data_IF_207104145285
#
_entry.id   IF_207104145285
#
_cell.length_a   1.000
_cell.length_b   1.000
_cell.length_c   1.000
_cell.angle_alpha   90.00
_cell.angle_beta   90.00
_cell.angle_gamma   90.00
#
_symmetry.space_group_name_H-M   'P 1'
#
loop_
_entity.id
_entity.type
_entity.pdbx_description
1 polymer ?
#
# COMPACT_ATOMS: atom_id res chain seq x y z
N UNK A 1 -13.87 11.64 6.02
CA UNK A 1 -12.78 11.08 7.44
C UNK A 1 -12.31 10.24 6.77
N UNK A 2 -10.93 10.48 7.44
CA UNK A 2 -9.92 9.54 6.89
C UNK A 2 -9.72 8.16 7.44
N UNK A 3 -10.07 7.47 7.25
CA UNK A 3 -10.09 5.63 7.60
C UNK A 3 -8.80 5.58 8.23
N UNK A 4 -8.80 5.44 9.65
CA UNK A 4 -7.52 4.87 9.95
C UNK A 4 -7.75 3.17 10.52
N UNK A 5 -7.44 2.86 9.95
CA UNK A 5 -7.14 1.09 10.29
C UNK A 5 -6.76 0.89 11.99
N UNK A 6 -7.58 0.38 12.79
CA UNK A 6 -7.73 0.03 14.33
C UNK A 6 -6.61 -1.00 14.61
N UNK A 7 -5.13 -0.66 13.96
CA UNK A 7 -4.22 -1.87 13.74
C UNK A 7 -3.93 -2.58 15.38
N UNK A 8 -3.94 -1.73 16.31
CA UNK A 8 -3.74 -2.32 17.55
C UNK A 8 -4.46 -3.08 18.37
N UNK A 9 -6.12 -2.83 18.00
CA UNK A 9 -6.98 -3.28 18.42
C UNK A 9 -7.07 -5.11 17.45
N UNK A 10 -6.37 -5.13 16.50
CA UNK A 10 -6.50 -6.56 16.11
C UNK A 10 -5.33 -7.13 16.84
N UNK A 11 -3.85 -6.55 17.11
CA UNK A 11 -2.75 -6.91 17.79
C UNK A 11 -3.55 -7.51 19.04
N UNK A 12 -4.22 -6.82 19.96
CA UNK A 12 -4.50 -6.83 21.11
C UNK A 12 -5.30 -8.50 21.30
N UNK A 13 -6.12 -8.42 20.08
CA UNK A 13 -7.15 -9.21 19.71
C UNK A 13 -5.94 -10.86 19.41
N UNK A 14 -4.88 -11.02 18.60
CA UNK A 14 -4.18 -11.92 18.29
C UNK A 14 -3.59 -12.22 19.70
N UNK A 15 -3.15 -11.29 20.68
CA UNK A 15 -2.12 -11.57 21.77
C UNK A 15 -3.05 -12.47 22.62
N UNK A 16 -4.49 -12.25 22.41
CA UNK A 16 -5.33 -12.67 23.26
C UNK A 16 -5.78 -14.25 22.91
N UNK A 17 -6.44 -14.51 21.81
CA UNK A 17 -6.91 -15.81 21.54
C UNK A 17 -5.92 -16.03 20.22
N UNK A 18 -4.81 -16.54 20.10
CA UNK A 18 -3.95 -16.58 19.38
C UNK A 18 -2.32 -16.71 19.66
N UNK A 19 -2.10 -16.86 21.57
CA UNK A 19 -0.88 -16.16 22.19
C UNK A 19 0.05 -17.09 21.38
N UNK A 20 -0.01 -18.32 20.88
CA UNK A 20 1.31 -19.08 20.08
C UNK A 20 1.27 -19.24 18.82
N UNK A 21 0.02 -18.32 18.08
CA UNK A 21 0.65 -17.85 16.65
C UNK A 21 1.83 -16.46 16.74
N UNK A 22 2.76 -16.57 17.10
CA UNK A 22 3.69 -15.48 17.43
C UNK A 22 3.99 -14.93 15.57
N UNK A 23 4.11 -15.77 14.66
CA UNK A 23 4.06 -14.72 13.49
C UNK A 23 3.59 -14.04 12.67
N UNK A 24 2.15 -14.49 13.06
CA UNK A 24 0.54 -13.52 13.03
C UNK A 24 0.81 -12.24 13.73
N UNK A 25 0.95 -12.64 15.28
CA UNK A 25 1.08 -11.55 16.02
C UNK A 25 2.37 -10.56 15.67
N UNK A 26 3.09 -11.05 15.31
CA UNK A 26 4.29 -10.15 14.29
C UNK A 26 3.94 -8.91 13.28
N UNK A 27 2.95 -9.68 12.61
CA UNK A 27 2.61 -8.95 11.34
C UNK A 27 1.79 -7.32 11.55
N UNK A 28 0.84 -7.17 12.46
CA UNK A 28 0.52 -5.81 13.35
C UNK A 28 1.66 -4.90 13.68
N UNK A 29 2.61 -4.84 13.98
CA UNK A 29 3.80 -4.57 14.30
C UNK A 29 4.58 -4.19 13.40
N UNK A 30 4.83 -5.04 12.25
CA UNK A 30 5.61 -4.64 10.96
C UNK A 30 4.96 -3.62 10.04
N UNK A 31 3.06 -4.32 10.03
CA UNK A 31 2.79 -3.11 9.27
C UNK A 31 2.75 -1.69 9.98
N UNK A 32 2.64 -1.44 11.34
CA UNK A 32 2.45 -0.15 12.47
C UNK A 32 4.15 0.61 11.98
N UNK A 33 5.21 -0.42 11.91
CA UNK A 33 6.36 0.31 11.59
C UNK A 33 6.57 0.62 9.91
N UNK A 34 6.10 0.08 9.31
CA UNK A 34 6.02 0.41 7.83
C UNK A 34 5.04 1.65 7.21
N UNK A 35 3.94 1.81 8.25
CA UNK A 35 3.44 2.79 7.90
C UNK A 35 4.10 4.45 8.75
N UNK A 36 5.03 4.28 9.73
CA UNK A 36 5.75 5.38 10.32
C UNK A 36 7.21 5.60 9.01
N UNK A 37 7.51 4.21 8.63
CA UNK A 37 8.44 4.60 7.21
C UNK A 37 7.80 5.28 5.95
N UNK A 38 6.44 4.94 5.63
CA UNK A 38 6.23 5.54 4.66
C UNK A 38 5.66 7.11 4.74
N UNK A 39 5.08 7.16 5.76
CA UNK A 39 5.02 8.75 6.07
C UNK A 39 6.31 9.97 6.40
N UNK A 40 7.29 9.07 6.64
CA UNK A 40 8.68 9.54 6.57
C UNK A 40 8.88 10.51 5.23
N UNK A 41 9.09 8.95 4.36
CA UNK A 41 9.07 9.02 2.95
C UNK A 41 8.30 10.01 2.18
N UNK A 42 7.19 9.97 2.00
CA UNK A 42 5.97 10.51 1.84
C UNK A 42 5.95 12.32 1.92
N UNK A 43 6.97 12.72 3.30
CA UNK A 43 6.88 13.70 3.61
C UNK A 43 8.22 14.57 3.03
N UNK A 44 9.58 13.80 3.05
CA UNK A 44 10.66 13.96 2.44
C UNK A 44 10.40 14.38 1.27
N UNK A 45 9.63 13.26 0.17
CA UNK A 45 9.48 13.62 -0.96
C UNK A 45 8.49 14.62 -1.36
N UNK A 46 7.55 15.04 -0.32
CA UNK A 46 6.80 16.39 -1.06
C UNK A 46 7.20 17.51 -0.33
N UNK A 47 8.45 17.72 0.45
CA UNK A 47 8.63 18.39 0.88
C UNK A 47 10.18 19.27 0.18
N UNK A 48 10.74 17.84 -0.59
CA UNK A 48 12.03 18.14 -1.15
C UNK A 48 12.39 19.36 -2.10
N UNK A 49 11.26 20.12 -2.65
CA UNK A 49 11.52 21.46 -3.40
C UNK A 49 10.81 22.55 -2.36
N UNK A 50 10.36 22.48 -1.18
CA UNK A 50 10.33 23.89 -0.30
C UNK A 50 10.78 24.86 -0.40
N UNK A 51 12.15 24.93 -1.05
CA UNK A 51 13.18 26.16 -0.86
C UNK A 51 12.60 26.64 -2.43
N UNK A 52 12.53 26.18 -3.48
CA UNK A 52 12.00 26.60 -4.46
C UNK A 52 10.66 27.21 -4.96
N UNK A 53 9.38 26.75 -3.54
CA UNK A 53 7.88 27.53 -3.84
C UNK A 53 8.18 28.66 -3.51
N UNK A 54 7.73 29.31 -3.97
CA UNK A 54 7.17 30.70 -4.27
C UNK A 54 6.12 31.39 -3.15
N UNK A 55 5.90 32.14 -2.22
CA UNK A 55 4.90 32.72 -1.56
C UNK A 55 3.23 32.27 -2.19
N UNK A 56 3.79 33.16 -3.27
CA UNK A 56 2.32 33.13 -3.92
C UNK A 56 1.65 32.21 -4.77
N UNK A 57 2.81 31.23 -4.95
CA UNK A 57 2.25 29.95 -5.54
C UNK A 57 3.14 30.23 -7.01
N UNK A 58 3.76 31.06 -7.62
CA UNK A 58 4.39 31.02 -8.37
C UNK A 58 5.69 30.07 -8.78
N UNK A 59 5.93 29.68 -10.09
CA UNK A 59 6.86 28.95 -10.66
C UNK A 59 8.26 29.02 -11.04
N UNK A 60 8.70 30.45 -11.04
CA UNK A 60 9.61 31.56 -11.43
C UNK A 60 10.45 30.76 -11.15
N UNK A 61 11.32 30.79 -9.51
CA UNK A 61 12.31 30.55 -8.89
C UNK A 61 12.34 28.37 -9.41
N UNK A 62 11.68 28.27 -9.47
CA UNK A 62 11.93 27.00 -9.72
C UNK A 62 12.27 26.64 -11.14
N UNK A 63 11.61 27.29 -12.53
CA UNK A 63 11.92 27.13 -13.36
C UNK A 63 13.34 27.71 -13.37
N UNK A 64 13.82 28.79 -13.17
CA UNK A 64 15.32 29.46 -12.77
C UNK A 64 15.96 28.22 -12.75
N UNK A 65 15.80 27.92 -11.20
CA UNK A 65 16.62 26.34 -11.11
C UNK A 65 17.17 25.46 -11.66
N UNK A 66 15.98 25.52 -12.09
CA UNK A 66 16.08 24.10 -13.22
C UNK A 66 16.92 24.28 -14.55
N UNK A 67 16.64 25.10 -14.86
CA UNK A 67 17.03 26.02 -16.25
C UNK A 67 18.46 26.27 -16.03
N UNK A 68 18.97 26.60 -14.79
CA UNK A 68 20.32 26.96 -14.57
C UNK A 68 21.00 25.73 -14.17
N UNK A 69 20.50 24.76 -14.33
CA UNK A 69 21.30 23.45 -13.42
C UNK A 69 21.78 23.30 -11.69
N UNK A 70 20.99 24.44 -11.02
CA UNK A 70 21.48 24.59 -10.08
C UNK A 70 21.99 23.66 -9.25
N UNK A 71 23.13 23.47 -8.05
CA UNK A 71 23.50 21.92 -7.73
C UNK A 71 22.20 21.98 -6.29
N UNK A 72 21.30 22.83 -5.84
CA UNK A 72 20.25 22.88 -5.11
C UNK A 72 19.02 22.27 -5.53
N UNK A 73 18.87 22.71 -6.94
CA UNK A 73 17.93 22.20 -7.71
C UNK A 73 18.12 20.35 -7.76
N UNK A 74 19.23 20.11 -8.40
CA UNK A 74 19.47 18.64 -8.74
C UNK A 74 19.37 17.68 -7.13
N UNK A 75 20.09 18.50 -6.22
CA UNK A 75 19.96 17.76 -4.58
C UNK A 75 18.49 17.26 -4.36
N UNK A 76 17.74 18.46 -4.55
CA UNK A 76 15.93 18.56 -4.36
C UNK A 76 15.26 16.96 -5.46
N UNK A 77 16.06 17.11 -6.72
CA UNK A 77 15.62 16.29 -7.56
C UNK A 77 15.66 14.97 -6.95
N UNK A 78 16.98 14.65 -6.54
CA UNK A 78 17.69 13.45 -5.76
C UNK A 78 16.82 13.27 -4.80
N UNK A 79 16.50 14.20 -3.79
CA UNK A 79 15.72 13.69 -2.47
C UNK A 79 14.38 13.61 -2.87
N UNK A 80 13.49 14.14 -3.92
CA UNK A 80 12.14 13.82 -4.53
C UNK A 80 12.28 12.04 -4.57
N UNK A 81 12.91 11.92 -5.73
CA UNK A 81 13.46 10.79 -6.61
C UNK A 81 13.93 9.53 -5.94
N UNK A 82 14.40 9.67 -4.46
CA UNK A 82 14.82 8.79 -3.86
C UNK A 82 14.09 8.63 -2.49
N UNK A 83 13.19 9.03 -2.22
CA UNK A 83 11.98 9.55 -1.28
C UNK A 83 10.77 9.00 -1.99
N UNK A 84 10.28 8.74 -3.56
CA UNK A 84 9.59 8.33 -4.03
C UNK A 84 9.72 6.93 -4.51
N UNK A 85 10.67 6.95 -4.59
CA UNK A 85 11.21 5.15 -4.85
C UNK A 85 10.94 4.38 -3.32
N UNK A 86 11.26 4.69 -2.40
CA UNK A 86 11.24 4.29 -0.99
C UNK A 86 9.89 4.61 -0.32
N UNK A 87 8.81 5.12 -0.89
CA UNK A 87 7.33 5.25 -0.69
C UNK A 87 6.58 4.16 -1.31
N UNK A 88 7.05 4.32 -2.77
CA UNK A 88 6.25 3.22 -2.92
C UNK A 88 6.60 1.57 -3.06
N UNK A 89 8.14 1.31 -3.23
CA UNK A 89 8.56 0.05 -1.93
C UNK A 89 7.81 -0.28 -0.94
N UNK A 90 7.71 0.81 -0.34
CA UNK A 90 7.08 0.63 1.23
C UNK A 90 5.60 0.13 1.35
N UNK A 91 4.64 1.07 0.48
CA UNK A 91 3.65 0.23 0.22
C UNK A 91 3.06 -0.53 -0.20
N UNK A 92 4.11 -1.31 -1.81
CA UNK A 92 4.02 -2.83 -2.17
C UNK A 92 4.53 -3.48 -0.62
N UNK A 93 5.19 -3.23 -0.08
CA UNK A 93 5.58 -4.36 0.98
C UNK A 93 4.73 -4.47 2.24
N UNK A 94 3.92 -3.11 2.53
CA UNK A 94 2.77 -3.11 3.17
C UNK A 94 1.68 -4.10 2.25
N UNK A 95 1.93 -3.79 1.08
CA UNK A 95 0.82 -4.89 0.67
C UNK A 95 0.84 -6.31 0.71
N UNK A 96 1.44 -6.92 0.38
CA UNK A 96 2.54 -8.59 0.96
C UNK A 96 2.36 -8.71 2.43
N UNK A 97 2.38 -7.87 3.21
CA UNK A 97 2.79 -7.78 4.34
C UNK A 97 0.79 -7.86 5.13
N UNK A 98 -0.05 -7.12 4.55
CA UNK A 98 -1.29 -7.52 4.68
C UNK A 98 -1.97 -8.49 4.02
N UNK A 99 -1.44 -9.26 3.13
CA UNK A 99 -1.92 -10.23 2.35
C UNK A 99 -1.64 -11.48 3.13
N UNK A 100 -0.69 -11.57 3.90
CA UNK A 100 0.25 -12.47 4.96
C UNK A 100 -0.94 -12.51 6.09
N UNK A 101 -1.17 -11.17 6.79
CA UNK A 101 -2.29 -11.23 7.48
C UNK A 101 -3.46 -11.61 7.35
N UNK A 102 -4.19 -11.78 6.16
CA UNK A 102 -5.30 -12.09 5.49
C UNK A 102 -5.50 -13.22 5.45
N UNK A 103 -4.80 -13.82 4.95
CA UNK A 103 -3.97 -15.58 4.49
C UNK A 103 -4.27 -16.48 5.75
N UNK A 104 -3.60 -15.72 6.93
CA UNK A 104 -3.60 -16.50 8.11
C UNK A 104 -5.26 -16.62 8.98
N UNK A 105 -5.80 -14.95 8.94
CA UNK A 105 -6.71 -14.96 9.23
C UNK A 105 -8.28 -15.51 8.56
N UNK A 106 -8.33 -15.18 7.34
CA UNK A 106 -9.37 -15.61 6.63
C UNK A 106 -9.11 -16.85 5.40
N UNK A 107 -8.16 -17.68 5.37
CA UNK A 107 -8.04 -18.58 4.66
C UNK A 107 -7.91 -19.72 5.07
N UNK A 108 -9.10 -21.11 4.93
CA UNK A 108 -9.20 -21.85 5.98
C UNK A 108 -8.18 -23.14 6.48
N UNK A 109 -7.24 -22.91 4.98
CA UNK A 109 -5.65 -23.83 4.77
C UNK A 109 -4.74 -22.52 4.26
N UNK A 110 -4.26 -21.86 4.99
CA UNK A 110 -3.34 -20.72 4.94
C UNK A 110 -1.90 -20.96 4.07
N UNK A 111 -1.56 -20.64 3.02
CA UNK A 111 -0.41 -20.90 2.17
C UNK A 111 0.73 -20.69 2.66
N UNK A 112 1.96 -21.23 2.39
CA UNK A 112 3.03 -20.92 2.90
C UNK A 112 3.44 -19.47 2.52
N UNK A 113 3.90 -18.87 3.20
CA UNK A 113 4.30 -17.56 3.51
C UNK A 113 5.19 -16.75 2.07
N UNK A 114 6.50 -17.90 1.35
CA UNK A 114 6.87 -17.42 0.16
C UNK A 114 6.08 -17.15 -0.76
N UNK A 115 4.83 -18.41 -0.58
CA UNK A 115 4.12 -17.99 -2.00
C UNK A 115 2.94 -16.92 -1.74
N UNK A 116 2.81 -16.04 -0.68
CA UNK A 116 1.64 -15.25 -0.14
C UNK A 116 1.84 -13.67 -0.62
N UNK A 117 1.50 -13.91 -1.56
CA UNK A 117 1.29 -12.27 -2.82
C UNK A 117 -0.01 -11.95 -2.33
N UNK A 118 0.01 -10.31 -2.50
CA UNK A 118 -1.59 -9.98 -2.63
C UNK A 118 -2.14 -10.57 -3.81
N UNK A 119 -2.04 -10.61 -5.06
CA UNK A 119 -3.04 -10.98 -5.87
C UNK A 119 -3.14 -12.25 -5.68
N UNK A 120 -2.25 -13.60 -5.31
CA UNK A 120 -2.66 -14.68 -4.95
C UNK A 120 -3.78 -14.58 -4.04
N UNK A 121 -3.27 -14.13 -2.78
CA UNK A 121 -4.51 -14.11 -1.72
C UNK A 121 -5.92 -13.89 -1.48
N UNK A 122 -5.91 -12.74 -2.74
CA UNK A 122 -7.38 -11.88 -3.24
C UNK A 122 -7.78 -12.88 -3.99
N UNK A 123 -7.06 -14.11 -4.99
CA UNK A 123 -7.82 -15.35 -5.70
C UNK A 123 -8.22 -16.11 -4.66
N UNK A 124 -7.86 -16.42 -3.67
CA UNK A 124 -8.13 -18.04 -2.87
C UNK A 124 -8.31 -17.46 -1.49
N UNK A 125 -9.02 -16.30 -1.68
CA UNK A 125 -10.32 -16.01 -0.50
C UNK A 125 -11.48 -16.90 -0.72
N UNK A 126 -12.40 -17.40 0.08
CA UNK A 126 -13.86 -17.52 -0.04
C UNK A 126 -14.35 -16.52 -0.89
N UNK A 127 -15.80 -16.62 -1.45
CA UNK A 127 -16.33 -15.93 -1.72
C UNK A 127 -16.92 -14.81 -0.31
N UNK A 128 -16.57 -12.96 -0.70
CA UNK A 128 -17.31 -12.52 -0.32
C UNK A 128 -17.03 -10.77 -0.38
N UNK A 129 -17.58 -9.81 -0.01
CA UNK A 129 -17.36 -8.60 -0.25
C UNK A 129 -15.89 -8.02 -0.25
N UNK A 130 -15.48 -8.62 0.97
CA UNK A 130 -13.95 -8.50 1.07
C UNK A 130 -13.14 -8.51 0.10
N UNK A 131 -13.48 -10.13 -0.17
CA UNK A 131 -12.14 -10.54 -1.55
C UNK A 131 -12.65 -9.71 -2.92
N UNK A 132 -13.86 -9.23 -3.00
CA UNK A 132 -14.00 -8.26 -4.44
C UNK A 132 -13.38 -7.18 -3.97
N UNK A 133 -13.01 -6.32 -3.26
CA UNK A 133 -12.60 -5.56 -2.87
C UNK A 133 -10.82 -5.72 -2.99
N UNK A 134 -10.42 -6.75 -2.66
CA UNK A 134 -9.26 -6.68 -2.83
C UNK A 134 -8.77 -7.59 -4.28
N UNK A 135 -9.84 -7.66 -4.66
CA UNK A 135 -9.81 -8.05 -5.94
C UNK A 135 -9.42 -7.51 -7.56
N UNK A 136 -10.34 -6.08 -6.79
CA UNK A 136 -10.81 -4.56 -7.00
C UNK A 136 -9.34 -3.48 -7.20
N UNK A 137 -8.97 -3.54 -6.01
CA UNK A 137 -7.31 -3.29 -5.62
C UNK A 137 -5.75 -3.82 -6.21
N UNK A 138 -6.49 -4.89 -6.54
CA UNK A 138 -5.47 -6.06 -7.04
C UNK A 138 -5.34 -5.40 -8.74
N UNK A 139 -6.46 -5.12 -9.41
CA UNK A 139 -6.78 -5.15 -10.45
C UNK A 139 -6.83 -3.95 -10.80
N UNK A 140 -6.30 -2.82 -10.11
CA UNK A 140 -6.58 -1.03 -10.19
C UNK A 140 -4.87 -0.75 -10.81
N UNK A 141 -5.04 0.42 -11.50
CA UNK A 141 -4.44 0.64 -12.11
C UNK A 141 -3.49 1.40 -11.36
N UNK A 142 -3.39 2.28 -10.29
CA UNK A 142 -2.58 2.44 -9.67
C UNK A 142 -1.50 1.17 -8.64
N UNK A 143 -1.92 0.31 -7.83
CA UNK A 143 -1.78 -0.85 -7.40
C UNK A 143 -0.93 -1.37 -8.68
N UNK A 144 -0.98 -2.05 -9.70
CA UNK A 144 -0.35 -2.40 -10.60
C UNK A 144 0.71 -1.21 -11.22
N UNK A 145 0.64 0.01 -11.68
CA UNK A 145 1.60 0.72 -11.50
C UNK A 145 2.72 0.91 -10.71
N UNK A 146 2.38 0.81 -9.31
CA UNK A 146 3.16 0.62 -8.41
C UNK A 146 3.95 -0.55 -8.28
N UNK A 147 3.24 -2.10 -8.62
CA UNK A 147 3.74 -3.14 -8.61
C UNK A 147 4.71 -3.29 -9.84
N UNK A 148 4.71 -3.00 -10.87
CA UNK A 148 5.15 -2.60 -12.03
C UNK A 148 6.68 -1.96 -11.78
N UNK A 149 6.59 -0.73 -10.97
CA UNK A 149 7.21 0.02 -10.81
C UNK A 149 8.90 -0.34 -10.02
N UNK A 150 8.02 -0.81 -8.53
CA UNK A 150 9.16 -1.66 -7.93
C UNK A 150 9.43 -2.76 -8.08
N UNK A 151 8.94 -3.45 -9.19
CA UNK A 151 9.84 -5.08 -9.96
C UNK A 151 10.75 -4.10 -11.28
N UNK A 152 10.71 -3.50 -11.74
CA UNK A 152 11.31 -2.82 -12.84
C UNK A 152 12.75 -2.43 -11.74
N UNK A 153 12.42 -1.69 -11.09
CA UNK A 153 13.40 -1.01 -9.95
C UNK A 153 14.04 -2.10 -9.09
N UNK A 154 13.64 -3.43 -8.59
CA UNK A 154 14.26 -3.97 -7.86
C UNK A 154 15.59 -4.88 -8.76
N UNK A 155 14.54 -5.59 -10.13
CA UNK A 155 15.38 -6.77 -10.88
C UNK A 155 15.82 -6.21 -12.24
N UNK A 156 15.82 -5.24 -12.38
CA UNK A 156 15.88 -4.28 -13.79
C UNK A 156 16.82 -3.37 -14.36
N UNK A 157 16.15 -2.11 -13.86
CA UNK A 157 17.17 -0.86 -13.60
C UNK A 157 15.57 0.17 -12.83
N UNK A 158 16.78 1.37 -12.22
CA UNK A 158 15.80 2.57 -12.08
C UNK A 158 14.82 3.11 -12.86
N UNK A 159 13.82 3.63 -12.47
CA UNK A 159 13.19 4.47 -13.10
C UNK A 159 13.36 5.77 -13.12
N UNK A 160 14.17 6.16 -14.24
CA UNK A 160 14.68 8.07 -14.01
C UNK A 160 13.38 8.71 -13.71
N UNK A 161 13.23 9.67 -13.31
CA UNK A 161 12.60 10.35 -13.23
C UNK A 161 13.05 12.14 -13.78
N UNK A 162 12.93 12.79 -14.60
CA UNK A 162 13.10 13.61 -15.70
C UNK A 162 12.69 15.03 -14.91
N UNK A 163 13.42 16.62 -15.11
CA UNK A 163 12.74 17.68 -14.52
C UNK A 163 12.36 18.26 -15.95
N UNK A 164 11.07 18.83 -15.74
CA UNK A 164 10.23 18.77 -16.57
C UNK A 164 9.46 20.08 -16.49
N UNK A 165 8.71 20.65 -17.46
CA UNK A 165 7.96 22.19 -17.30
C UNK A 165 6.74 22.10 -17.97
N UNK A 166 5.52 22.00 -17.34
CA UNK A 166 4.09 22.12 -18.69
C UNK A 166 3.82 23.89 -18.37
N UNK A 167 3.46 24.66 -19.26
CA UNK A 167 3.14 25.45 -19.45
C UNK A 167 1.53 25.52 -19.30
N UNK A 168 0.76 24.56 -20.14
CA UNK A 168 -0.64 24.26 -20.27
C UNK A 168 -0.89 24.20 -18.72
N UNK A 169 -0.17 23.33 -17.69
CA UNK A 169 -0.72 22.47 -16.80
C UNK A 169 -0.08 23.49 -15.42
N UNK A 170 0.33 24.35 -15.87
CA UNK A 170 1.31 25.21 -14.65
C UNK A 170 2.39 24.51 -13.54
N UNK A 171 3.12 23.39 -14.25
CA UNK A 171 3.47 22.28 -12.99
C UNK A 171 5.20 22.35 -13.70
N UNK A 172 5.85 22.40 -12.72
CA UNK A 172 7.48 22.32 -12.53
C UNK A 172 7.76 21.46 -11.84
N UNK A 173 8.41 20.00 -12.82
CA UNK A 173 8.87 19.27 -11.41
C UNK A 173 9.82 18.22 -12.02
N UNK A 174 9.61 16.83 -11.34
CA UNK A 174 10.41 15.91 -11.48
C UNK A 174 8.83 14.59 -12.45
N UNK A 175 8.98 14.49 -13.85
CA UNK A 175 8.26 13.19 -14.26
C UNK A 175 8.96 11.58 -14.33
N UNK A 176 8.27 10.80 -13.79
CA UNK A 176 8.57 10.15 -14.29
C UNK A 176 9.19 9.31 -15.56
N UNK A 177 9.40 8.80 -16.45
CA UNK A 177 9.31 8.56 -17.54
C UNK A 177 7.98 7.26 -18.12
N UNK A 178 7.66 7.19 -19.00
CA UNK A 178 6.73 6.07 -19.49
C UNK A 178 8.00 4.66 -19.85
N UNK A 179 7.29 3.64 -19.09
CA UNK A 179 7.64 2.71 -18.92
C UNK A 179 6.67 1.19 -19.00
N UNK A 180 6.71 0.01 -19.89
CA UNK A 180 6.18 -0.82 -19.64
C UNK A 180 6.80 -1.92 -18.68
N UNK A 181 5.30 -2.96 -18.64
CA UNK A 181 5.44 -4.26 -17.82
C UNK A 181 4.43 -5.76 -18.38
N UNK A 182 4.92 -6.54 -18.07
CA UNK A 182 4.79 -7.44 -18.35
C UNK A 182 4.13 -8.13 -17.17
N UNK A 183 2.94 -8.48 -16.79
CA UNK A 183 2.46 -8.93 -15.63
C UNK A 183 2.23 -10.47 -15.18
N UNK A 184 2.05 -11.00 -16.95
CA UNK A 184 2.21 -12.41 -17.11
C UNK A 184 2.05 -13.05 -18.74
N UNK A 185 2.27 -13.80 -19.15
CA UNK A 185 2.74 -14.27 -20.43
C UNK A 185 1.62 -14.31 -21.22
N UNK A 186 0.57 -14.54 -20.65
CA UNK A 186 -0.54 -14.60 -21.32
C UNK A 186 -1.55 -13.39 -21.42
N UNK A 187 -1.24 -12.31 -20.64
CA UNK A 187 -1.72 -10.72 -21.00
C UNK A 187 -0.93 -9.92 -21.63
N UNK A 188 -1.51 -9.00 -22.57
CA UNK A 188 -0.66 -7.82 -23.18
C UNK A 188 -0.07 -6.94 -22.36
N UNK A 189 1.53 -6.57 -22.81
CA UNK A 189 2.10 -5.91 -21.95
C UNK A 189 1.41 -4.35 -21.48
N UNK A 190 1.55 -4.08 -20.08
CA UNK A 190 1.09 -3.35 -20.05
C UNK A 190 2.20 -1.55 -19.83
N UNK A 191 1.58 -0.89 -21.19
CA UNK A 191 2.43 0.81 -21.11
C UNK A 191 1.76 1.43 -20.43
N UNK A 192 2.78 2.13 -19.22
CA UNK A 192 1.93 3.53 -17.97
C UNK A 192 2.64 4.43 -18.59
N UNK A 193 2.36 5.55 -18.92
CA UNK A 193 2.33 6.94 -19.60
C UNK A 193 3.60 7.34 -18.41
N UNK A 194 4.24 8.60 -18.51
CA UNK A 194 4.51 9.66 -18.15
C UNK A 194 4.10 10.38 -16.87
N UNK A 195 4.31 10.06 -15.28
CA UNK A 195 3.47 10.72 -14.56
C UNK A 195 4.15 11.49 -13.73
N UNK A 196 3.72 12.92 -13.42
CA UNK A 196 4.16 13.52 -12.53
C UNK A 196 4.94 13.37 -11.28
N UNK A 197 5.69 13.52 -10.62
CA UNK A 197 6.31 12.90 -9.22
C UNK A 197 5.35 13.16 -8.07
N UNK A 198 4.40 14.29 -8.12
CA UNK A 198 3.68 14.58 -7.01
C UNK A 198 2.63 13.71 -7.31
N UNK A 199 1.98 13.72 -8.43
CA UNK A 199 0.74 12.96 -8.80
C UNK A 199 1.06 11.47 -8.04
N UNK A 200 2.31 10.64 -8.61
CA UNK A 200 2.63 9.47 -8.34
C UNK A 200 2.96 9.51 -6.69
N UNK A 201 3.19 10.59 -6.06
CA UNK A 201 3.33 10.65 -4.57
C UNK A 201 1.95 10.18 -4.31
N UNK A 202 1.06 11.42 -4.55
CA UNK A 202 -0.27 11.21 -3.98
C UNK A 202 -0.74 9.58 -4.50
N UNK A 203 -1.03 9.49 -5.58
CA UNK A 203 -1.70 8.09 -5.99
C UNK A 203 -0.96 7.05 -4.90
N UNK A 204 0.72 6.89 -5.22
CA UNK A 204 1.39 6.08 -4.05
C UNK A 204 0.47 5.87 -2.53
N UNK A 205 0.32 7.13 -2.08
CA UNK A 205 -0.47 7.21 -0.69
C UNK A 205 -2.39 6.87 -0.79
N UNK A 206 -2.83 6.76 -2.14
CA UNK A 206 -4.03 6.87 -2.40
C UNK A 206 -4.11 4.98 -2.05
N UNK A 207 -3.39 4.30 -3.08
CA UNK A 207 -3.29 2.82 -2.84
C UNK A 207 -2.81 2.49 -1.27
N UNK A 208 -2.33 2.84 -0.28
CA UNK A 208 -1.89 2.90 0.97
C UNK A 208 -3.19 3.14 1.82
N UNK A 209 -4.10 4.07 1.47
CA UNK A 209 -5.02 4.10 2.26
C UNK A 209 -6.52 3.15 2.19
N UNK A 210 -6.34 2.73 0.60
CA UNK A 210 -6.88 1.57 0.39
C UNK A 210 -6.64 0.26 0.88
N UNK A 211 -5.30 -0.20 1.17
CA UNK A 211 -5.19 -0.96 2.13
C UNK A 211 -5.68 -0.50 3.42
N UNK A 212 -5.35 0.44 4.09
CA UNK A 212 -5.96 0.75 5.31
C UNK A 212 -7.80 0.43 5.21
N UNK A 213 -8.78 0.73 4.73
CA UNK A 213 -10.28 0.89 4.58
C UNK A 213 -10.29 -0.76 4.70
N UNK A 214 -9.34 -1.56 3.41
CA UNK A 214 -8.96 -3.23 3.58
C UNK A 214 -9.11 -3.26 5.47
N UNK A 215 -8.06 -3.10 5.53
CA UNK A 215 -7.14 -3.32 7.24
C UNK A 215 -8.68 -2.96 8.03
N UNK A 216 -9.38 -2.29 8.02
CA UNK A 216 -10.19 -1.78 8.97
C UNK A 216 -11.30 -2.87 8.57
N UNK A 217 -11.42 -3.43 7.52
CA UNK A 217 -12.80 -4.12 7.11
C UNK A 217 -12.40 -5.64 8.00
N UNK A 218 -11.07 -5.94 8.01
CA UNK A 218 -10.19 -7.35 8.55
C UNK A 218 -10.79 -7.36 9.63
N UNK A 219 -10.58 -6.19 10.24
CA UNK A 219 -10.87 -6.02 11.77
C UNK A 219 -12.36 -6.67 12.19
N UNK A 220 -13.72 -5.56 11.66
CA UNK A 220 -14.61 -5.96 11.39
C UNK A 220 -15.17 -7.33 11.30
N UNK A 221 -14.80 -8.06 10.11
CA UNK A 221 -14.71 -9.78 10.03
C UNK A 221 -14.31 -10.49 11.21
N UNK A 222 -13.14 -10.19 11.74
CA UNK A 222 -12.31 -10.96 13.01
C UNK A 222 -12.67 -10.38 14.20
N UNK A 223 -13.34 -9.33 14.44
CA UNK A 223 -13.56 -8.99 15.76
C UNK A 223 -15.07 -9.16 16.01
N UNK A 224 -16.06 -9.09 15.16
CA UNK A 224 -17.32 -9.31 15.14
C UNK A 224 -17.73 -10.54 15.03
N UNK A 225 -16.82 -11.87 14.40
CA UNK A 225 -17.26 -13.26 14.55
C UNK A 225 -17.25 -14.08 15.83
N UNK A 226 -17.13 -12.98 16.94
CA UNK A 226 -16.56 -14.57 18.33
C UNK A 226 -18.24 -13.58 18.99
N UNK A 227 -18.55 -12.19 19.03
CA UNK A 227 -19.91 -11.82 19.47
C UNK A 227 -21.00 -12.93 19.29
N UNK A 228 -20.78 -13.54 17.87
CA UNK A 228 -22.09 -14.32 17.79
C UNK A 228 -21.88 -16.07 18.02
N UNK A 229 -20.59 -16.14 18.38
CA UNK A 229 -20.35 -17.67 19.07
C UNK A 229 -20.60 -17.70 20.36
N UNK A 230 -20.50 -17.04 21.27
CA UNK A 230 -20.76 -16.60 22.42
C UNK A 230 -22.24 -16.60 22.71
N UNK A 231 -23.57 -16.76 21.93
CA UNK A 231 -24.88 -16.69 22.13
C UNK A 231 -25.25 -18.13 22.01
N UNK A 232 -24.66 -18.40 21.41
CA UNK A 232 -25.30 -20.30 20.89
C UNK A 232 -25.17 -21.52 21.87
N UNK A 233 -24.43 -20.76 22.71
CA UNK A 233 -23.91 -21.96 23.82
C UNK A 233 -24.42 -22.01 25.17
N UNK A 234 -26.35 -22.22 24.68
CA UNK A 234 -27.66 -21.59 25.77
C UNK A 234 -28.32 -23.37 25.49
N UNK A 235 -27.52 -23.95 26.34
CA UNK A 235 -28.10 -25.23 27.25
C UNK A 235 -29.53 -26.08 26.58
N UNK A 236 -29.41 -26.84 25.65
CA UNK A 236 -30.30 -27.62 25.67
C UNK A 236 -30.54 -28.90 27.32
N UNK A 237 -31.51 -28.87 27.76
CA UNK A 237 -31.77 -29.79 29.16
C UNK A 237 -31.64 -31.36 28.63
N UNK A 238 -30.60 -32.42 29.04
CA UNK A 238 -30.91 -33.64 28.73
C UNK A 238 -32.00 -34.39 29.42
N UNK A 239 -33.27 -34.89 28.58
CA UNK A 239 -33.80 -35.75 30.02
C UNK A 239 -33.17 -36.91 30.61
N UNK A 240 -33.45 -36.84 31.65
CA UNK A 240 -33.16 -38.15 32.51
C UNK A 240 -33.52 -39.46 32.56
N UNK A 241 -33.24 -40.59 32.39
CA UNK A 241 -33.74 -41.91 32.34
C UNK A 241 -34.33 -41.96 33.72
N UNK A 242 -35.82 -42.48 33.22
CA UNK A 242 -36.27 -43.47 34.15
C UNK A 242 -37.82 -43.32 33.52
N UNK A 243 -38.99 -44.65 32.86
CA UNK A 243 -39.73 -45.27 33.29
C UNK A 243 -40.20 -46.12 32.03
#
# INVERSE_FOLDING_TARGET
MATTWKLNELQDWLETNRPDDIQTANLPKSLSRSAFILHYHVRLARDAFAEFKEPDGGSEKMFVAMMSFEPDFSRAALVQEANLIAAIHTVRNYADIFAQLVNTLLIPVPAPQKYCSFGRVAGDLPESAFKQLMQELNSSHWFRYLAAFSNISKHRHLLESQPSASFDEDVIGLRVQEFSYEFNPKEAETVFPRCWGHDLLEETYTVYRRILELGQMLNEHVLLREVGSICQSGASPSPSPND
#
